data_IF_632713811203
#
_entry.id   IF_632713811203
#
_cell.length_a   1.000
_cell.length_b   1.000
_cell.length_c   1.000
_cell.angle_alpha   90.00
_cell.angle_beta   90.00
_cell.angle_gamma   90.00
#
_symmetry.space_group_name_H-M   'P 1'
#
loop_
_entity.id
_entity.type
_entity.pdbx_description
1 polymer ?
#
# COMPACT_ATOMS: atom_id res chain seq x y z
N UNK A 1 -53.97 40.51 -28.68
CA UNK A 1 -53.15 40.94 -29.78
C UNK A 1 -51.64 39.95 -29.87
N UNK A 2 -51.03 38.98 -30.43
CA UNK A 2 -51.72 37.74 -31.00
C UNK A 2 -50.97 36.63 -30.46
N UNK A 3 -51.02 35.23 -30.40
CA UNK A 3 -51.41 34.44 -31.61
C UNK A 3 -50.10 33.11 -31.85
N UNK A 4 -50.70 32.71 -31.90
CA UNK A 4 -50.06 31.07 -32.27
C UNK A 4 -48.92 30.35 -30.93
N UNK A 5 -49.04 29.42 -30.92
CA UNK A 5 -49.15 28.16 -31.91
C UNK A 5 -48.26 26.45 -31.74
N UNK A 6 -49.11 25.78 -31.53
CA UNK A 6 -48.94 23.85 -31.75
C UNK A 6 -47.45 23.86 -32.62
N UNK A 7 -46.63 23.30 -31.81
CA UNK A 7 -45.92 22.17 -31.89
C UNK A 7 -44.97 21.84 -31.21
N UNK A 8 -44.85 20.35 -30.25
CA UNK A 8 -45.86 19.04 -30.62
C UNK A 8 -44.47 18.27 -30.98
N UNK A 9 -44.16 16.99 -30.08
CA UNK A 9 -42.74 16.25 -30.47
C UNK A 9 -41.40 16.33 -30.83
N UNK A 10 -40.83 15.70 -30.15
CA UNK A 10 -39.40 15.45 -30.47
C UNK A 10 -38.19 16.25 -29.95
N UNK A 11 -38.35 16.38 -28.83
CA UNK A 11 -36.52 16.74 -27.99
C UNK A 11 -35.98 15.51 -27.59
N UNK A 12 -36.81 14.25 -27.37
CA UNK A 12 -36.15 13.03 -26.91
C UNK A 12 -35.53 12.86 -28.52
N UNK A 13 -33.82 11.86 -28.59
CA UNK A 13 -33.33 12.45 -29.72
C UNK A 13 -32.36 13.07 -29.80
N UNK A 14 -30.95 13.79 -29.02
CA UNK A 14 -29.97 12.98 -29.53
C UNK A 14 -28.53 13.15 -28.46
N UNK A 15 -28.66 12.58 -27.41
CA UNK A 15 -27.34 12.48 -26.70
C UNK A 15 -26.25 12.10 -27.67
N UNK A 16 -24.88 12.85 -28.20
CA UNK A 16 -23.95 12.43 -28.54
C UNK A 16 -22.91 13.11 -28.31
N UNK A 17 -21.63 12.26 -27.31
CA UNK A 17 -20.81 12.60 -27.46
C UNK A 17 -20.05 13.18 -26.72
N UNK A 18 -19.69 13.42 -25.51
CA UNK A 18 -18.58 13.95 -24.97
C UNK A 18 -17.08 13.32 -26.20
N UNK A 19 -16.38 13.45 -26.96
CA UNK A 19 -15.30 13.00 -27.30
C UNK A 19 -14.24 12.75 -26.23
N UNK A 20 -14.27 11.83 -25.73
CA UNK A 20 -13.24 11.38 -24.53
C UNK A 20 -11.75 10.93 -26.01
N UNK A 21 -10.46 12.00 -25.53
CA UNK A 21 -9.25 11.71 -26.44
C UNK A 21 -8.98 10.12 -25.57
N UNK A 22 -9.12 9.06 -26.14
CA UNK A 22 -8.48 8.00 -25.75
C UNK A 22 -7.06 8.48 -26.47
N UNK A 23 -5.72 8.60 -25.21
CA UNK A 23 -4.70 7.87 -25.87
C UNK A 23 -4.34 6.65 -25.68
N UNK A 24 -4.29 6.61 -27.05
CA UNK A 24 -3.71 5.29 -27.16
C UNK A 24 -2.02 4.75 -26.88
N UNK A 25 -1.49 5.24 -25.20
CA UNK A 25 -0.77 4.93 -25.46
C UNK A 25 -0.27 3.51 -25.48
N UNK A 26 0.53 2.99 -26.61
CA UNK A 26 1.02 1.59 -26.79
C UNK A 26 1.87 1.19 -25.09
N UNK A 27 1.71 0.04 -24.42
CA UNK A 27 2.28 0.13 -24.23
C UNK A 27 3.72 -0.94 -24.64
N UNK A 28 4.69 0.26 -24.46
CA UNK A 28 6.22 -0.56 -24.78
C UNK A 28 6.23 -1.70 -23.75
N UNK A 29 6.33 -3.03 -24.03
CA UNK A 29 6.53 -4.08 -23.29
C UNK A 29 8.17 -3.96 -23.04
N UNK A 30 8.71 -3.59 -21.73
CA UNK A 30 10.04 -3.18 -21.26
C UNK A 30 10.60 -4.60 -21.33
N UNK A 31 10.92 -5.45 -21.97
CA UNK A 31 11.66 -6.70 -21.90
C UNK A 31 12.98 -6.10 -21.42
N UNK A 32 12.99 -6.60 -20.24
CA UNK A 32 14.22 -6.27 -19.27
C UNK A 32 14.78 -7.56 -19.09
N UNK A 33 15.85 -7.51 -20.74
CA UNK A 33 16.75 -8.17 -20.36
C UNK A 33 17.67 -7.99 -19.72
N UNK A 34 17.71 -8.55 -18.33
CA UNK A 34 18.56 -8.65 -17.10
C UNK A 34 20.44 -8.68 -18.10
N UNK A 35 20.80 -7.96 -18.45
CA UNK A 35 22.53 -7.83 -18.17
C UNK A 35 23.03 -7.63 -17.07
N UNK A 36 23.42 -9.08 -16.28
CA UNK A 36 23.41 -9.41 -14.83
C UNK A 36 24.97 -8.24 -15.04
N UNK A 37 25.38 -7.29 -14.59
CA UNK A 37 26.59 -6.96 -14.09
C UNK A 37 27.27 -7.27 -13.92
N UNK A 38 27.65 -8.43 -13.03
CA UNK A 38 28.41 -8.68 -11.61
C UNK A 38 28.83 -7.73 -11.83
N UNK A 39 28.60 -6.59 -10.83
CA UNK A 39 29.26 -5.42 -9.91
C UNK A 39 30.35 -6.26 -8.53
N UNK A 40 31.79 -6.60 -7.83
CA UNK A 40 32.21 -7.17 -7.34
C UNK A 40 31.99 -5.81 -6.35
N UNK A 41 31.39 -6.06 -5.39
CA UNK A 41 31.53 -5.36 -4.26
C UNK A 41 32.45 -5.70 -3.54
N UNK A 42 33.65 -5.32 -3.74
CA UNK A 42 34.45 -5.55 -2.39
C UNK A 42 34.55 -3.94 -1.60
N UNK A 43 34.15 -4.38 0.16
CA UNK A 43 33.46 -3.79 0.88
C UNK A 43 32.53 -3.12 1.61
N UNK A 44 32.11 -4.66 2.58
CA UNK A 44 30.81 -4.09 3.21
C UNK A 44 31.30 -3.21 3.87
N UNK A 45 30.96 -2.15 3.59
CA UNK A 45 31.41 -1.13 4.73
C UNK A 45 30.13 -1.19 5.98
N UNK A 46 30.74 -1.78 7.17
CA UNK A 46 30.01 -1.58 8.28
C UNK A 46 28.88 -0.65 9.11
N UNK A 47 29.65 0.69 8.47
CA UNK A 47 28.96 1.75 8.67
C UNK A 47 27.58 1.97 7.48
N UNK A 48 27.14 1.11 6.60
CA UNK A 48 26.05 1.31 6.00
C UNK A 48 25.02 0.52 6.14
N UNK A 49 25.35 0.06 7.62
CA UNK A 49 24.03 -1.09 7.99
C UNK A 49 22.84 -0.94 8.62
N UNK A 50 21.86 -1.19 7.73
CA UNK A 50 20.18 -0.48 8.12
C UNK A 50 20.11 -1.03 8.96
N UNK A 51 18.91 -0.75 10.32
CA UNK A 51 18.32 -1.66 11.07
C UNK A 51 16.98 -1.22 10.93
N UNK A 52 16.26 -2.13 10.81
CA UNK A 52 14.44 -2.07 10.61
C UNK A 52 13.88 -2.54 11.70
N UNK A 53 13.26 -2.11 12.55
CA UNK A 53 12.25 -2.51 13.57
C UNK A 53 10.71 -2.53 12.88
N UNK A 54 9.70 -3.32 13.11
CA UNK A 54 8.54 -3.43 12.46
C UNK A 54 7.98 -3.17 13.56
N UNK A 55 6.73 -1.65 13.76
CA UNK A 55 5.90 -1.74 14.48
C UNK A 55 5.31 -1.41 14.21
N UNK A 56 3.31 -2.05 13.66
CA UNK A 56 2.20 -1.26 13.07
C UNK A 56 1.62 -0.97 14.00
N UNK A 57 0.37 0.17 14.03
CA UNK A 57 -0.13 0.93 14.38
C UNK A 57 -1.84 0.19 13.63
N UNK A 58 -2.32 -0.01 14.99
CA UNK A 58 -3.58 -0.79 14.91
C UNK A 58 -4.70 -0.31 15.76
N UNK A 59 -5.98 -0.87 15.65
CA UNK A 59 -6.68 -0.36 16.66
C UNK A 59 -7.08 -1.78 17.47
N UNK A 60 -7.09 -2.16 18.68
CA UNK A 60 -6.93 -3.06 19.21
C UNK A 60 -7.77 -3.45 20.62
N UNK A 61 -8.51 -4.84 20.56
CA UNK A 61 -9.27 -4.57 22.59
C UNK A 61 -9.09 -6.01 23.02
N UNK A 62 -7.68 -6.00 23.09
CA UNK A 62 -6.85 -7.11 24.01
C UNK A 62 -6.42 -6.43 25.39
N UNK A 63 -6.75 -5.50 25.16
CA UNK A 63 -6.00 -4.87 27.35
C UNK A 63 -7.15 -4.58 28.13
N UNK A 64 -8.24 -5.06 27.59
CA UNK A 64 -9.32 -4.45 28.67
C UNK A 64 -9.90 -3.05 28.79
N UNK A 65 -9.26 -2.36 28.14
CA UNK A 65 -9.59 -1.18 28.31
C UNK A 65 -10.75 -0.34 27.06
N UNK A 66 -11.54 -1.34 26.10
CA UNK A 66 -12.28 -1.57 24.76
C UNK A 66 -11.03 -1.59 23.72
N UNK A 67 -11.79 -0.97 22.55
CA UNK A 67 -11.11 -0.59 21.01
C UNK A 67 -10.65 0.59 21.51
N UNK A 68 -9.01 0.54 21.11
CA UNK A 68 -7.77 1.24 21.69
C UNK A 68 -6.70 1.45 20.48
N UNK A 69 -6.08 2.45 20.32
CA UNK A 69 -4.48 2.30 19.45
C UNK A 69 -3.37 1.23 20.16
N UNK A 70 -2.99 0.44 19.61
CA UNK A 70 -1.79 -0.16 19.95
C UNK A 70 -0.69 -0.47 18.71
N UNK A 71 0.19 -1.16 19.28
CA UNK A 71 1.58 -0.89 18.47
C UNK A 71 1.99 -2.78 18.36
N UNK A 72 1.89 -3.53 17.21
CA UNK A 72 2.16 -4.96 16.89
C UNK A 72 3.37 -4.96 16.26
N UNK A 73 3.93 -6.27 16.40
CA UNK A 73 5.14 -7.24 15.58
C UNK A 73 4.19 -7.23 14.03
N UNK A 74 4.95 -7.58 13.28
CA UNK A 74 4.24 -8.55 11.78
C UNK A 74 3.19 -9.09 12.04
N UNK A 75 3.55 -10.26 12.97
CA UNK A 75 2.55 -11.27 13.45
C UNK A 75 1.23 -10.61 14.07
N UNK A 76 0.94 -9.41 13.75
CA UNK A 76 0.08 -8.88 14.97
C UNK A 76 -1.24 -9.43 15.28
N UNK A 77 -1.48 -10.61 15.03
CA UNK A 77 -3.18 -10.98 15.03
C UNK A 77 -3.34 -11.81 16.79
N UNK A 78 -2.46 -11.60 17.28
CA UNK A 78 -2.33 -11.87 18.81
C UNK A 78 -1.54 -10.99 19.55
N UNK A 79 -2.60 -11.34 20.63
CA UNK A 79 -1.95 -10.20 21.96
C UNK A 79 -0.83 -10.53 22.29
N UNK A 80 -0.03 -10.93 22.11
CA UNK A 80 1.31 -11.66 22.86
C UNK A 80 2.33 -10.20 22.06
N UNK A 81 2.09 -10.18 20.87
CA UNK A 81 2.94 -9.69 19.76
C UNK A 81 2.69 -8.27 19.28
N UNK A 82 1.28 -7.58 20.73
CA UNK A 82 0.92 -6.10 20.21
C UNK A 82 1.61 -5.55 21.80
N UNK A 83 1.79 -4.42 21.86
CA UNK A 83 2.19 -3.37 22.92
C UNK A 83 1.25 -2.13 22.93
N UNK A 84 1.00 -1.72 23.89
CA UNK A 84 0.49 -0.44 24.55
C UNK A 84 1.14 1.16 24.07
N UNK A 85 2.51 0.85 23.68
CA UNK A 85 3.13 1.57 23.99
C UNK A 85 4.14 1.86 22.64
N UNK A 86 4.92 2.84 21.60
CA UNK A 86 5.68 2.15 20.69
C UNK A 86 6.76 1.80 21.05
N UNK A 87 7.25 2.19 22.17
CA UNK A 87 8.78 2.20 22.93
C UNK A 87 8.64 0.94 23.10
N UNK A 88 7.37 -0.12 23.96
CA UNK A 88 7.63 -1.13 24.04
C UNK A 88 7.60 -2.47 23.48
N UNK A 89 6.88 -1.89 21.50
CA UNK A 89 7.13 -2.50 20.44
C UNK A 89 8.24 -2.36 20.09
N UNK A 90 8.91 -1.65 20.14
CA UNK A 90 10.28 -0.94 19.59
C UNK A 90 11.55 -2.34 20.46
N UNK A 91 11.17 -2.08 21.69
CA UNK A 91 12.04 -3.33 22.50
C UNK A 91 11.78 -4.67 22.27
N UNK A 92 10.38 -4.70 21.98
CA UNK A 92 10.54 -6.53 21.81
C UNK A 92 10.09 -7.16 20.50
N UNK A 93 9.75 -6.28 19.27
CA UNK A 93 10.04 -6.94 17.98
C UNK A 93 11.25 -7.12 17.74
N UNK A 94 11.28 -8.35 16.86
CA UNK A 94 12.33 -8.77 16.42
C UNK A 94 13.50 -7.38 15.51
N UNK A 95 14.48 -7.23 15.69
CA UNK A 95 14.91 -6.54 14.65
C UNK A 95 15.56 -6.98 13.13
N UNK A 96 15.31 -6.46 11.69
CA UNK A 96 15.52 -7.05 10.89
C UNK A 96 16.95 -6.16 10.59
N UNK A 97 18.34 -6.83 10.50
CA UNK A 97 19.31 -6.54 10.59
C UNK A 97 20.11 -7.96 9.45
N UNK A 98 20.63 -7.31 8.33
CA UNK A 98 20.28 -6.71 7.11
C UNK A 98 19.56 -7.58 6.64
N UNK A 99 18.97 -8.85 6.75
CA UNK A 99 18.26 -9.62 6.17
C UNK A 99 17.05 -9.90 6.85
N UNK A 100 16.04 -9.88 6.72
CA UNK A 100 14.80 -9.88 7.34
C UNK A 100 14.48 -11.57 7.76
N UNK A 101 13.44 -12.08 8.36
CA UNK A 101 13.17 -13.50 8.20
C UNK A 101 12.53 -13.22 7.71
N UNK A 102 12.05 -14.47 6.33
CA UNK A 102 11.21 -14.47 5.63
C UNK A 102 9.68 -14.66 5.63
N UNK A 103 8.96 -14.11 6.53
CA UNK A 103 8.20 -14.18 6.80
C UNK A 103 7.75 -15.99 6.78
N UNK A 104 7.44 -17.07 7.31
CA UNK A 104 6.89 -18.06 7.69
C UNK A 104 5.56 -18.01 6.52
N UNK A 105 5.75 -17.98 5.66
CA UNK A 105 3.99 -18.40 5.08
C UNK A 105 3.49 -19.27 5.54
N UNK A 106 2.12 -18.95 6.06
CA UNK A 106 1.05 -19.88 7.00
C UNK A 106 1.11 -21.06 5.92
N UNK A 107 1.35 -22.34 6.64
CA UNK A 107 1.18 -23.18 6.72
C UNK A 107 0.31 -23.98 7.30
#
# INVERSE_FOLDING_TARGET
MEGAGLQGALLHWILLARKTNTVAGRPKLLLAEATVATTSANSLDESNKVYVIFCEALQCDYFGHGLQNCYCCPDGHSKENCHLTMEDCRATCAVCNPRCPTQPSLQ
#
